data_IF_445631563630
#
_entry.id   IF_445631563630
#
_cell.length_a   1.000
_cell.length_b   1.000
_cell.length_c   1.000
_cell.angle_alpha   90.00
_cell.angle_beta   90.00
_cell.angle_gamma   90.00
#
_symmetry.space_group_name_H-M   'P 1'
#
loop_
_entity.id
_entity.type
_entity.pdbx_description
1 polymer ?
#
# COMPACT_ATOMS: atom_id res chain seq x y z
N UNK A 1 24.15 -6.95 -19.31
CA UNK A 1 23.17 -5.25 -18.88
C UNK A 1 21.85 -5.95 -18.78
N UNK A 2 20.56 -7.52 -19.68
CA UNK A 2 19.71 -7.96 -18.97
C UNK A 2 19.87 -8.52 -17.99
N UNK A 3 20.59 -9.10 -17.58
CA UNK A 3 20.82 -10.23 -16.88
C UNK A 3 21.01 -9.51 -15.11
N UNK A 4 21.90 -8.28 -15.19
CA UNK A 4 21.83 -7.33 -14.55
C UNK A 4 20.69 -6.51 -13.71
N UNK A 5 19.99 -6.05 -15.02
CA UNK A 5 18.78 -5.95 -14.39
C UNK A 5 17.66 -6.88 -13.84
N UNK A 6 17.47 -8.18 -14.35
CA UNK A 6 16.64 -8.85 -13.98
C UNK A 6 16.95 -9.29 -12.44
N UNK A 7 18.61 -9.57 -12.18
CA UNK A 7 18.94 -9.52 -11.00
C UNK A 7 18.70 -8.60 -9.90
N UNK A 8 18.50 -7.70 -10.26
CA UNK A 8 18.01 -6.18 -9.04
C UNK A 8 16.65 -6.28 -9.06
N UNK A 9 15.90 -6.90 -10.21
CA UNK A 9 14.47 -6.71 -10.27
C UNK A 9 14.01 -7.53 -8.98
N UNK A 10 14.58 -9.02 -9.08
CA UNK A 10 14.12 -10.14 -8.24
C UNK A 10 14.78 -9.35 -6.83
N UNK A 11 16.14 -8.92 -6.31
CA UNK A 11 15.84 -8.45 -5.25
C UNK A 11 14.95 -6.85 -4.42
N UNK A 12 14.52 -6.37 -5.56
CA UNK A 12 13.79 -5.44 -5.17
C UNK A 12 12.58 -6.12 -5.02
N UNK A 13 11.71 -6.93 -5.91
CA UNK A 13 10.56 -7.86 -5.67
C UNK A 13 11.07 -8.32 -4.05
N UNK A 14 11.58 -9.30 -4.25
CA UNK A 14 12.00 -9.82 -2.55
C UNK A 14 11.59 -8.79 -1.55
N UNK A 15 12.46 -7.73 -1.25
CA UNK A 15 12.36 -6.62 -0.60
C UNK A 15 11.02 -5.77 -0.55
N UNK A 16 10.48 -5.89 -1.36
CA UNK A 16 8.89 -5.47 -1.58
C UNK A 16 7.86 -6.51 -0.94
N UNK A 17 8.60 -7.50 -0.92
CA UNK A 17 7.17 -8.51 -0.26
C UNK A 17 7.46 -8.89 1.18
N UNK A 18 9.07 -9.10 1.47
CA UNK A 18 8.77 -8.61 3.26
C UNK A 18 8.17 -7.70 3.62
N UNK A 19 8.83 -6.09 2.66
CA UNK A 19 7.95 -4.76 3.36
C UNK A 19 6.56 -4.61 3.21
N UNK A 20 6.06 -5.57 2.96
CA UNK A 20 4.37 -5.89 2.05
C UNK A 20 4.04 -6.86 3.55
N UNK A 21 4.65 -7.42 3.90
CA UNK A 21 4.67 -8.58 4.77
C UNK A 21 4.77 -8.13 6.26
N UNK A 22 5.36 -7.39 6.16
CA UNK A 22 5.68 -5.88 7.61
C UNK A 22 4.29 -5.05 7.34
N UNK A 23 3.93 -4.20 6.62
CA UNK A 23 3.07 -3.68 6.36
C UNK A 23 1.56 -4.61 7.60
N UNK A 24 1.47 -5.88 6.61
CA UNK A 24 0.42 -6.74 6.90
C UNK A 24 0.34 -7.19 8.43
N UNK A 25 1.62 -7.51 9.33
CA UNK A 25 1.85 -7.49 10.93
C UNK A 25 1.26 -6.50 11.27
N UNK A 26 1.93 -5.05 10.62
CA UNK A 26 1.40 -3.64 11.32
C UNK A 26 0.21 -3.38 11.32
N UNK A 27 -0.90 -3.76 10.18
CA UNK A 27 -1.64 -3.27 10.69
C UNK A 27 -2.93 -4.81 11.50
N UNK A 28 -2.56 -5.56 11.39
CA UNK A 28 -3.41 -6.61 12.25
C UNK A 28 -2.72 -6.60 13.50
N UNK A 29 -1.48 -6.06 13.57
CA UNK A 29 -0.98 -5.49 15.58
C UNK A 29 -2.28 -4.20 15.65
N UNK A 30 -2.09 -3.26 15.11
CA UNK A 30 -3.30 -1.61 15.29
C UNK A 30 -4.64 -2.51 15.33
N UNK A 31 -5.35 -3.41 14.80
CA UNK A 31 -6.74 -3.84 15.10
C UNK A 31 -6.51 -4.99 16.58
N UNK A 32 -5.63 -5.23 16.89
CA UNK A 32 -5.36 -6.00 18.31
C UNK A 32 -5.19 -5.13 19.25
N UNK A 33 -4.70 -4.01 19.30
CA UNK A 33 -4.08 -3.22 20.36
C UNK A 33 -4.84 -1.91 20.57
N UNK A 34 -5.41 -1.63 19.79
CA UNK A 34 -6.53 -0.70 19.06
C UNK A 34 -5.72 0.62 18.99
N UNK A 35 -4.36 0.79 18.84
CA UNK A 35 -3.43 1.89 18.26
C UNK A 35 -2.40 1.05 17.64
N UNK A 36 -1.40 2.33 17.19
CA UNK A 36 -0.41 1.48 15.90
C UNK A 36 0.27 1.34 17.04
N UNK A 37 1.03 0.21 16.34
CA UNK A 37 2.57 -0.25 17.35
C UNK A 37 3.68 0.10 16.51
N UNK A 38 5.01 0.25 17.41
CA UNK A 38 6.08 0.77 16.91
C UNK A 38 6.15 2.09 16.71
N UNK A 39 5.01 3.10 16.60
CA UNK A 39 4.73 4.19 15.86
C UNK A 39 4.39 4.51 14.18
N UNK A 40 3.92 2.98 13.82
CA UNK A 40 3.27 2.94 12.94
C UNK A 40 2.23 2.18 12.93
N UNK A 41 1.29 3.54 11.81
CA UNK A 41 -0.35 3.14 11.87
C UNK A 41 -0.73 3.10 10.66
N UNK A 42 -0.80 1.89 10.37
CA UNK A 42 -1.00 1.42 9.10
C UNK A 42 -2.68 1.50 8.63
N UNK A 43 -3.34 1.67 9.60
CA UNK A 43 -4.83 1.20 9.32
C UNK A 43 -5.56 3.12 9.15
N UNK A 44 -4.56 3.98 10.13
CA UNK A 44 -4.63 5.47 10.00
C UNK A 44 -4.26 5.91 8.51
N UNK A 45 -2.88 5.35 8.07
CA UNK A 45 -2.85 6.06 7.33
C UNK A 45 -3.09 5.59 5.94
N UNK A 46 -3.92 3.88 5.66
CA UNK A 46 -4.97 3.37 4.81
C UNK A 46 -6.15 4.33 4.80
N UNK A 47 -6.70 4.48 6.00
CA UNK A 47 -7.93 5.54 5.84
C UNK A 47 -7.75 7.09 5.29
N UNK A 48 -6.40 7.77 5.99
CA UNK A 48 -6.62 8.94 5.12
C UNK A 48 -6.51 9.45 3.54
N UNK A 49 -5.71 8.08 2.92
CA UNK A 49 -5.85 8.18 1.76
C UNK A 49 -7.28 7.69 1.53
N UNK A 50 -7.75 6.99 1.43
CA UNK A 50 -9.26 6.53 0.97
C UNK A 50 -9.96 7.92 1.82
N UNK A 51 -10.00 8.73 2.53
CA UNK A 51 -10.77 9.77 2.93
C UNK A 51 -10.60 10.56 1.67
N UNK A 52 -9.26 11.22 0.83
CA UNK A 52 -8.69 12.09 0.70
C UNK A 52 -9.16 12.32 -1.11
N UNK A 53 -9.55 10.52 -1.72
CA UNK A 53 -10.32 10.59 -2.57
C UNK A 53 -12.08 10.94 -2.45
N UNK A 54 -12.33 10.49 -1.18
CA UNK A 54 -13.89 10.90 -0.73
C UNK A 54 -14.11 12.76 -0.69
N UNK A 55 -13.04 13.25 -0.47
CA UNK A 55 -12.85 14.41 -0.10
C UNK A 55 -12.71 15.15 -1.54
N UNK A 56 -12.17 14.46 -2.63
CA UNK A 56 -12.49 14.96 -3.97
C UNK A 56 -13.76 14.62 -4.83
N UNK A 57 -14.43 14.31 -4.08
CA UNK A 57 -16.25 13.87 -4.60
C UNK A 57 -16.74 13.17 -5.80
N UNK A 58 -16.58 13.37 -6.90
CA UNK A 58 -17.09 13.16 -8.32
C UNK A 58 -15.21 12.77 -9.21
N UNK A 59 -14.30 13.67 -8.72
CA UNK A 59 -13.06 13.82 -9.39
C UNK A 59 -12.23 12.26 -8.63
N UNK A 60 -12.37 12.56 -7.06
CA UNK A 60 -11.91 11.05 -6.61
C UNK A 60 -12.41 9.71 -7.32
N UNK A 61 -13.50 9.91 -6.77
CA UNK A 61 -14.14 8.70 -7.48
C UNK A 61 -13.96 8.26 -9.04
N UNK A 62 -13.46 8.97 -9.77
CA UNK A 62 -13.39 9.15 -11.26
C UNK A 62 -11.58 8.58 -11.21
N UNK A 63 -10.81 8.85 -10.63
CA UNK A 63 -9.16 8.41 -10.36
C UNK A 63 -9.31 7.32 -9.47
N UNK A 64 -9.90 6.63 -9.11
CA UNK A 64 -10.17 5.32 -8.47
C UNK A 64 -10.42 4.73 -8.99
N UNK A 65 -11.33 4.74 -10.12
CA UNK A 65 -12.21 3.99 -11.29
C UNK A 65 -11.14 3.93 -12.28
N UNK A 66 -10.41 4.96 -12.61
CA UNK A 66 -9.16 4.86 -13.41
C UNK A 66 -7.74 3.75 -13.18
N UNK A 67 -7.79 4.29 -11.66
CA UNK A 67 -6.27 3.62 -10.97
C UNK A 67 -6.54 1.57 -11.14
N UNK A 68 -7.92 1.43 -10.63
CA UNK A 68 -8.37 0.29 -10.36
C UNK A 68 -8.14 -0.27 -11.98
N UNK A 69 -8.77 0.61 -12.96
CA UNK A 69 -8.95 0.17 -14.78
C UNK A 69 -7.20 -0.33 -14.91
N UNK A 70 -6.25 0.56 -14.87
CA UNK A 70 -5.02 0.07 -14.81
C UNK A 70 -4.68 -1.20 -13.99
N UNK A 71 -4.16 -1.36 -12.71
CA UNK A 71 -4.18 -2.05 -11.68
C UNK A 71 -4.79 -4.11 -12.93
N UNK A 72 -6.24 -3.84 -13.32
CA UNK A 72 -6.62 -4.83 -14.03
C UNK A 72 -6.32 -5.19 -15.21
N UNK A 73 -5.13 -4.27 -15.91
CA UNK A 73 -4.90 -4.91 -16.98
C UNK A 73 -3.05 -5.39 -16.85
#
# INVERSE_FOLDING_TARGET
>A
MKEVVAMVKGYIDDLAHLLMSFVAIGAVSEVIFGTGVFGVNVIENLTSIIASFGEGGFAGLLALLILVGLFRK
#
